data_IF_670561755582
#
_entry.id   IF_670561755582
#
_cell.length_a   1.000
_cell.length_b   1.000
_cell.length_c   1.000
_cell.angle_alpha   90.00
_cell.angle_beta   90.00
_cell.angle_gamma   90.00
#
_symmetry.space_group_name_H-M   'P 1'
#
loop_
_entity.id
_entity.type
_entity.pdbx_description
1 polymer ?
#
# COMPACT_ATOMS: atom_id res chain seq x y z
N UNK A 1 -60.30 -28.98 -39.80
CA UNK A 1 -60.13 -28.00 -39.36
C UNK A 1 -59.16 -28.21 -37.67
N UNK A 2 -60.31 -28.52 -36.94
CA UNK A 2 -60.09 -28.86 -35.99
C UNK A 2 -58.31 -29.28 -35.67
N UNK A 3 -58.09 -30.69 -36.28
CA UNK A 3 -56.65 -31.44 -36.42
C UNK A 3 -55.78 -30.71 -36.65
N UNK A 4 -56.02 -29.74 -37.76
CA UNK A 4 -54.60 -28.97 -37.80
C UNK A 4 -54.79 -27.79 -36.54
N UNK A 5 -55.52 -27.53 -35.96
CA UNK A 5 -55.54 -26.30 -35.15
C UNK A 5 -54.87 -26.92 -33.74
N UNK A 6 -55.44 -28.60 -33.74
CA UNK A 6 -54.92 -29.07 -32.46
C UNK A 6 -53.48 -29.43 -32.63
N UNK A 7 -52.96 -29.54 -33.90
CA UNK A 7 -51.86 -29.77 -33.57
C UNK A 7 -50.25 -28.39 -33.94
N UNK A 8 -51.60 -27.78 -34.24
CA UNK A 8 -50.64 -26.05 -33.79
C UNK A 8 -50.59 -26.17 -32.35
N UNK A 9 -51.52 -26.39 -32.07
CA UNK A 9 -52.03 -26.09 -30.12
C UNK A 9 -50.74 -26.73 -29.95
N UNK A 10 -50.38 -28.04 -29.93
CA UNK A 10 -49.55 -29.26 -29.38
C UNK A 10 -48.21 -28.89 -29.74
N UNK A 11 -47.83 -28.44 -31.07
CA UNK A 11 -46.54 -27.91 -31.17
C UNK A 11 -46.14 -26.68 -30.68
N UNK A 12 -47.03 -25.79 -29.91
CA UNK A 12 -46.88 -24.75 -29.64
C UNK A 12 -46.38 -25.16 -27.90
N UNK A 13 -47.06 -26.01 -27.19
CA UNK A 13 -46.95 -26.68 -25.71
C UNK A 13 -45.50 -27.34 -25.58
N UNK A 14 -45.07 -28.21 -27.13
CA UNK A 14 -43.83 -29.06 -26.42
C UNK A 14 -42.67 -27.29 -27.12
N UNK A 15 -43.07 -26.65 -27.78
CA UNK A 15 -42.00 -25.18 -27.97
C UNK A 15 -41.89 -24.83 -26.58
N UNK A 16 -42.58 -24.56 -26.27
CA UNK A 16 -42.75 -23.66 -24.87
C UNK A 16 -42.04 -24.51 -24.04
N UNK A 17 -42.31 -26.10 -23.80
CA UNK A 17 -41.78 -26.80 -22.64
C UNK A 17 -40.32 -27.09 -23.09
N UNK A 18 -39.99 -26.71 -24.38
CA UNK A 18 -38.37 -27.13 -24.51
C UNK A 18 -37.31 -25.48 -24.28
N UNK A 19 -38.22 -24.51 -24.47
CA UNK A 19 -37.60 -23.04 -24.20
C UNK A 19 -37.85 -22.67 -22.72
N UNK A 20 -38.83 -23.60 -22.14
CA UNK A 20 -38.69 -23.49 -20.72
C UNK A 20 -37.48 -24.42 -19.66
N UNK A 21 -37.35 -25.20 -20.46
CA UNK A 21 -36.24 -26.22 -20.10
C UNK A 21 -35.06 -26.09 -20.36
N UNK A 22 -34.58 -25.30 -21.57
CA UNK A 22 -33.07 -25.11 -22.24
C UNK A 22 -33.16 -23.62 -20.92
N UNK A 23 -33.89 -22.76 -20.82
CA UNK A 23 -33.63 -21.51 -19.69
C UNK A 23 -33.31 -22.07 -18.39
N UNK A 24 -34.31 -22.98 -18.11
CA UNK A 24 -33.64 -24.29 -16.68
C UNK A 24 -32.36 -24.15 -16.31
N UNK A 25 -32.17 -25.51 -17.67
CA UNK A 25 -30.91 -25.73 -17.36
C UNK A 25 -29.87 -24.47 -17.62
N UNK A 26 -30.05 -23.39 -18.43
CA UNK A 26 -29.11 -22.29 -18.89
C UNK A 26 -28.70 -21.53 -17.36
N UNK A 27 -29.74 -21.47 -16.09
CA UNK A 27 -29.80 -20.56 -14.98
C UNK A 27 -28.24 -21.73 -13.95
N UNK A 28 -28.78 -22.49 -14.22
CA UNK A 28 -28.43 -23.63 -12.74
C UNK A 28 -26.44 -23.93 -13.27
N UNK A 29 -26.40 -23.94 -14.60
CA UNK A 29 -24.96 -24.28 -15.04
C UNK A 29 -23.70 -23.48 -14.44
N UNK A 30 -23.84 -21.82 -14.09
CA UNK A 30 -23.11 -20.98 -13.89
C UNK A 30 -22.58 -21.61 -12.30
N UNK A 31 -23.65 -21.66 -11.82
CA UNK A 31 -23.69 -22.40 -10.06
C UNK A 31 -22.91 -23.76 -10.25
N UNK A 32 -22.80 -24.65 -10.88
CA UNK A 32 -22.12 -25.88 -10.88
C UNK A 32 -20.99 -25.84 -11.38
N UNK A 33 -20.90 -24.99 -12.10
CA UNK A 33 -19.13 -24.70 -12.74
C UNK A 33 -18.91 -24.20 -11.36
N UNK A 34 -19.26 -23.26 -10.35
CA UNK A 34 -18.61 -22.64 -9.01
C UNK A 34 -18.23 -23.89 -7.95
N UNK A 35 -19.37 -24.82 -8.25
CA UNK A 35 -19.32 -26.00 -7.19
C UNK A 35 -17.98 -26.58 -7.49
N UNK A 36 -18.19 -27.45 -8.53
CA UNK A 36 -17.06 -27.83 -9.02
C UNK A 36 -15.74 -27.39 -8.77
N UNK A 37 -15.31 -26.22 -8.91
CA UNK A 37 -14.01 -25.31 -8.95
C UNK A 37 -13.91 -25.46 -7.55
N UNK A 38 -14.93 -25.30 -6.55
CA UNK A 38 -15.14 -24.96 -4.75
C UNK A 38 -14.53 -26.81 -4.23
N UNK A 39 -15.50 -27.46 -4.83
CA UNK A 39 -15.31 -28.79 -4.46
C UNK A 39 -14.87 -29.98 -5.34
N UNK A 40 -13.54 -30.34 -5.66
CA UNK A 40 -13.11 -31.20 -6.91
C UNK A 40 -13.05 -32.07 -6.52
N UNK A 41 -13.96 -33.20 -5.90
CA UNK A 41 -13.83 -34.38 -5.42
C UNK A 41 -14.58 -35.10 -6.68
N UNK A 42 -14.07 -36.48 -6.20
CA UNK A 42 -14.47 -37.39 -7.03
C UNK A 42 -15.49 -37.62 -7.44
N UNK A 43 -16.55 -38.07 -6.35
CA UNK A 43 -17.61 -37.63 -6.86
C UNK A 43 -18.43 -36.64 -7.20
N UNK A 44 -18.10 -35.37 -7.12
CA UNK A 44 -18.73 -34.07 -7.50
C UNK A 44 -18.14 -34.03 -9.36
N UNK A 45 -17.18 -34.88 -9.38
CA UNK A 45 -16.52 -34.60 -10.99
C UNK A 45 -17.42 -36.18 -11.75
N UNK A 46 -17.71 -36.71 -11.09
CA UNK A 46 -19.14 -38.24 -11.44
C UNK A 46 -20.54 -37.80 -11.01
N UNK A 47 -20.90 -36.86 -10.35
CA UNK A 47 -22.45 -36.48 -10.19
C UNK A 47 -21.95 -35.13 -11.63
N UNK A 48 -20.86 -33.89 -11.60
CA UNK A 48 -21.20 -33.56 -13.06
C UNK A 48 -21.52 -33.95 -14.57
N UNK A 49 -20.87 -34.97 -14.46
CA UNK A 49 -20.36 -35.63 -15.82
C UNK A 49 -21.93 -36.46 -15.89
N UNK A 50 -22.32 -36.97 -15.11
CA UNK A 50 -24.14 -37.26 -14.83
C UNK A 50 -24.95 -35.93 -15.85
N UNK A 51 -24.76 -35.19 -15.31
CA UNK A 51 -25.17 -33.92 -15.61
C UNK A 51 -24.95 -33.30 -17.04
N UNK A 52 -23.93 -33.40 -16.93
CA UNK A 52 -23.80 -33.02 -18.86
C UNK A 52 -24.33 -34.21 -19.86
N UNK A 53 -24.26 -35.58 -19.04
CA UNK A 53 -24.55 -36.89 -19.74
C UNK A 53 -26.41 -36.91 -20.27
N UNK A 54 -27.13 -36.09 -19.20
CA UNK A 54 -28.66 -35.70 -19.73
C UNK A 54 -28.57 -34.22 -20.73
N UNK A 55 -27.96 -33.24 -20.03
CA UNK A 55 -28.20 -32.27 -21.04
C UNK A 55 -27.85 -32.52 -22.43
N UNK A 56 -26.68 -33.55 -22.93
CA UNK A 56 -26.63 -33.85 -24.29
C UNK A 56 -27.70 -34.80 -24.46
N UNK A 57 -28.36 -35.30 -23.40
CA UNK A 57 -29.49 -36.37 -24.26
C UNK A 57 -30.74 -35.53 -24.54
N UNK A 58 -30.93 -34.38 -23.82
CA UNK A 58 -32.09 -33.40 -24.00
C UNK A 58 -31.26 -32.59 -24.91
N UNK A 59 -30.07 -32.24 -26.08
CA UNK A 59 -29.96 -30.95 -27.24
C UNK A 59 -30.30 -32.26 -28.09
N UNK A 60 -30.05 -33.56 -28.37
CA UNK A 60 -29.38 -34.78 -29.19
C UNK A 60 -31.96 -34.89 -29.44
N UNK A 61 -32.60 -35.36 -28.27
CA UNK A 61 -34.03 -35.06 -28.47
C UNK A 61 -34.27 -33.91 -29.38
N UNK A 62 -33.81 -32.52 -28.62
CA UNK A 62 -34.62 -31.21 -28.92
C UNK A 62 -34.31 -31.21 -30.67
N UNK A 63 -32.74 -31.70 -30.76
CA UNK A 63 -32.55 -31.39 -32.55
C UNK A 63 -33.18 -32.50 -33.02
N UNK A 64 -33.23 -33.50 -32.71
CA UNK A 64 -34.06 -34.90 -33.38
C UNK A 64 -35.62 -34.51 -34.01
N UNK A 65 -36.48 -33.34 -33.05
CA UNK A 65 -37.52 -32.84 -33.11
C UNK A 65 -37.56 -32.05 -34.26
N UNK A 66 -36.63 -30.95 -33.75
CA UNK A 66 -36.14 -29.55 -34.69
C UNK A 66 -36.11 -30.05 -36.54
N UNK A 67 -35.84 -31.00 -36.69
CA UNK A 67 -35.35 -31.50 -38.17
C UNK A 67 -36.39 -32.42 -38.56
N UNK A 68 -37.60 -32.95 -37.97
CA UNK A 68 -38.78 -33.50 -38.44
C UNK A 68 -39.57 -33.07 -39.59
N UNK A 69 -40.15 -33.72 -40.45
CA UNK A 69 -40.76 -32.79 -41.46
C UNK A 69 -42.33 -32.43 -41.10
N UNK A 70 -42.75 -30.99 -41.53
CA UNK A 70 -44.28 -30.74 -40.93
C UNK A 70 -45.03 -31.71 -40.61
N UNK A 71 -45.54 -32.76 -41.82
CA UNK A 71 -46.10 -33.95 -42.06
C UNK A 71 -46.14 -34.78 -40.74
N UNK A 72 -44.65 -34.99 -40.51
CA UNK A 72 -44.66 -36.31 -39.27
C UNK A 72 -44.46 -36.02 -38.07
N UNK A 73 -44.73 -34.51 -38.05
CA UNK A 73 -45.19 -33.83 -36.17
C UNK A 73 -46.44 -34.05 -36.07
N UNK A 74 -47.31 -34.00 -37.21
CA UNK A 74 -48.49 -34.47 -37.29
C UNK A 74 -49.11 -35.63 -36.53
N UNK A 75 -48.78 -36.73 -37.66
CA UNK A 75 -48.51 -38.29 -37.08
C UNK A 75 -47.57 -38.25 -35.67
N UNK A 76 -46.49 -38.58 -35.51
CA UNK A 76 -45.53 -38.26 -34.24
C UNK A 76 -46.47 -37.62 -33.02
N UNK A 77 -47.28 -36.76 -33.37
CA UNK A 77 -48.34 -36.39 -32.48
C UNK A 77 -49.40 -36.84 -31.69
N UNK A 78 -50.08 -37.85 -32.46
CA UNK A 78 -50.92 -38.82 -31.79
C UNK A 78 -50.03 -40.00 -31.43
N UNK A 79 -49.09 -40.43 -31.58
CA UNK A 79 -48.45 -41.81 -31.22
C UNK A 79 -47.24 -41.77 -30.54
N UNK A 80 -46.91 -40.66 -30.04
CA UNK A 80 -45.49 -40.62 -29.30
C UNK A 80 -45.67 -39.65 -28.49
N UNK A 81 -46.40 -39.33 -27.30
CA UNK A 81 -45.84 -37.90 -25.97
C UNK A 81 -44.70 -38.04 -26.11
N UNK A 82 -44.03 -36.73 -26.57
CA UNK A 82 -42.64 -36.57 -26.13
C UNK A 82 -42.74 -35.54 -24.89
N UNK A 83 -43.92 -35.04 -24.64
CA UNK A 83 -43.58 -34.51 -23.04
C UNK A 83 -43.52 -35.59 -21.91
N UNK A 84 -44.18 -36.55 -22.10
CA UNK A 84 -43.66 -37.89 -20.87
C UNK A 84 -41.94 -37.55 -21.06
N UNK A 85 -41.07 -37.65 -22.30
CA UNK A 85 -40.01 -38.03 -22.06
C UNK A 85 -39.27 -36.89 -21.76
N UNK A 86 -39.89 -35.51 -22.03
CA UNK A 86 -38.90 -34.28 -21.71
C UNK A 86 -39.23 -34.00 -20.08
N UNK A 87 -40.47 -33.96 -19.47
CA UNK A 87 -40.73 -34.48 -17.97
C UNK A 87 -39.45 -35.13 -17.52
N UNK A 88 -39.50 -36.38 -17.85
CA UNK A 88 -39.17 -37.36 -17.11
C UNK A 88 -37.29 -37.23 -17.10
N UNK A 89 -36.74 -36.38 -18.66
CA UNK A 89 -35.46 -35.73 -18.40
C UNK A 89 -35.48 -34.37 -17.76
N UNK A 90 -36.11 -33.09 -17.52
CA UNK A 90 -36.03 -32.63 -16.47
C UNK A 90 -36.08 -32.94 -15.07
N UNK A 91 -36.92 -33.89 -15.01
CA UNK A 91 -36.80 -34.54 -13.40
C UNK A 91 -35.01 -35.06 -13.20
N UNK A 92 -34.96 -36.07 -14.14
CA UNK A 92 -33.20 -36.57 -14.01
C UNK A 92 -32.13 -34.91 -13.60
N UNK A 93 -32.41 -34.05 -14.40
CA UNK A 93 -31.30 -32.77 -14.56
C UNK A 93 -31.51 -32.21 -12.92
N UNK A 94 -32.76 -32.28 -12.52
CA UNK A 94 -33.39 -31.77 -11.33
C UNK A 94 -32.30 -32.27 -10.23
N UNK A 95 -32.58 -33.71 -10.21
CA UNK A 95 -31.98 -34.80 -9.18
C UNK A 95 -30.47 -34.49 -9.38
N UNK A 96 -30.38 -34.90 -10.76
CA UNK A 96 -28.63 -34.41 -10.49
C UNK A 96 -28.37 -33.42 -9.88
N UNK A 97 -28.87 -32.26 -10.29
CA UNK A 97 -28.42 -30.75 -9.84
C UNK A 97 -28.76 -30.74 -8.15
N UNK A 98 -29.71 -31.53 -7.59
CA UNK A 98 -30.00 -31.53 -6.57
C UNK A 98 -28.61 -32.93 -5.55
N UNK A 99 -27.70 -33.64 -6.28
CA UNK A 99 -27.03 -34.37 -5.63
C UNK A 99 -25.73 -33.38 -5.55
N UNK A 100 -25.45 -32.74 -6.58
CA UNK A 100 -24.41 -31.70 -6.56
C UNK A 100 -24.36 -31.11 -5.63
N UNK A 101 -25.39 -30.15 -5.57
CA UNK A 101 -25.73 -29.02 -4.18
C UNK A 101 -25.46 -29.85 -2.50
N UNK A 102 -26.19 -31.26 -2.58
CA UNK A 102 -26.21 -32.24 -1.52
C UNK A 102 -24.10 -32.30 -1.11
N UNK A 103 -23.39 -32.85 -2.20
CA UNK A 103 -22.12 -33.27 -2.45
C UNK A 103 -21.55 -31.27 -1.71
N UNK A 104 -21.82 -30.49 -2.46
CA UNK A 104 -21.19 -29.43 -2.06
C UNK A 104 -21.98 -28.79 -0.48
N UNK A 105 -22.61 -28.95 0.13
CA UNK A 105 -22.93 -28.54 1.72
C UNK A 105 -22.20 -29.70 2.59
N UNK A 106 -21.69 -31.20 2.00
CA UNK A 106 -20.91 -32.05 2.99
C UNK A 106 -19.74 -31.54 2.76
N UNK A 107 -19.14 -30.90 1.76
CA UNK A 107 -18.07 -29.80 1.53
C UNK A 107 -17.64 -29.13 2.50
N UNK A 108 -18.58 -28.17 2.68
CA UNK A 108 -18.56 -27.14 3.24
C UNK A 108 -18.73 -27.62 4.72
N UNK A 109 -19.48 -28.30 5.07
CA UNK A 109 -19.40 -28.57 6.35
C UNK A 109 -18.49 -29.38 6.95
N UNK A 110 -17.36 -30.07 5.86
CA UNK A 110 -16.58 -30.72 5.69
C UNK A 110 -15.15 -29.82 5.97
N UNK A 111 -15.28 -28.80 5.70
CA UNK A 111 -13.95 -27.84 5.60
C UNK A 111 -14.46 -26.86 6.82
N UNK A 112 -15.71 -26.48 7.25
CA UNK A 112 -16.21 -25.86 8.43
C UNK A 112 -15.53 -26.60 9.81
N UNK A 113 -15.55 -28.13 9.89
CA UNK A 113 -14.80 -28.64 10.61
C UNK A 113 -13.44 -28.61 10.75
N UNK A 114 -12.86 -28.66 9.83
CA UNK A 114 -11.20 -28.32 9.56
C UNK A 114 -10.69 -27.09 10.13
N UNK A 115 -11.81 -25.96 9.82
CA UNK A 115 -11.18 -24.98 10.30
C UNK A 115 -11.65 -24.49 11.83
N UNK A 116 -12.47 -24.81 12.64
CA UNK A 116 -12.71 -25.17 13.77
C UNK A 116 -11.94 -25.81 14.73
N UNK A 117 -11.12 -27.35 13.99
CA UNK A 117 -10.03 -27.56 14.63
C UNK A 117 -9.04 -26.81 14.62
N UNK A 118 -8.35 -26.31 13.11
CA UNK A 118 -6.98 -24.98 13.36
C UNK A 118 -7.20 -24.16 14.56
N UNK A 119 -8.22 -23.59 14.82
CA UNK A 119 -8.75 -22.41 15.43
C UNK A 119 -8.58 -23.13 16.84
N UNK A 120 -8.68 -24.34 17.42
CA UNK A 120 -8.19 -24.31 18.45
C UNK A 120 -7.00 -25.11 18.64
N UNK A 121 -6.52 -25.54 17.82
CA UNK A 121 -5.19 -25.54 18.05
C UNK A 121 -4.41 -24.27 18.11
N UNK A 122 -5.18 -23.45 17.29
CA UNK A 122 -3.82 -21.55 17.47
C UNK A 122 -4.22 -21.20 18.99
N UNK A 123 -5.83 -21.70 19.75
CA UNK A 123 -6.08 -21.11 21.04
C UNK A 123 -5.25 -21.71 22.00
N UNK A 124 -4.93 -22.96 21.88
CA UNK A 124 -4.22 -23.86 23.05
C UNK A 124 -2.52 -23.24 22.74
N UNK A 125 -1.99 -23.20 21.54
CA UNK A 125 -0.87 -22.39 20.95
C UNK A 125 -0.54 -21.11 22.00
N UNK A 126 -1.53 -20.00 22.20
CA UNK A 126 -1.61 -18.37 22.41
C UNK A 126 -1.99 -18.99 23.68
N UNK A 127 -2.18 -19.78 23.93
CA UNK A 127 -2.53 -20.59 25.79
C UNK A 127 -1.25 -20.84 26.60
N UNK A 128 -0.50 -21.76 25.57
CA UNK A 128 0.63 -21.85 26.22
C UNK A 128 2.04 -21.18 25.75
N UNK A 129 1.59 -20.13 25.04
CA UNK A 129 2.63 -18.93 24.82
C UNK A 129 2.73 -17.76 26.19
N UNK A 130 0.92 -17.45 26.51
CA UNK A 130 0.88 -16.62 27.73
C UNK A 130 1.31 -17.28 29.25
N UNK A 131 1.00 -18.80 29.58
CA UNK A 131 1.27 -19.34 30.57
C UNK A 131 3.08 -19.50 30.60
N UNK A 132 3.46 -19.40 29.80
CA UNK A 132 5.19 -19.27 29.52
C UNK A 132 5.39 -18.21 29.51
N UNK A 133 5.21 -16.79 29.25
CA UNK A 133 5.35 -15.72 29.57
C UNK A 133 5.25 -15.38 30.69
N UNK A 134 3.87 -15.97 31.41
CA UNK A 134 3.51 -15.53 32.91
C UNK A 134 4.54 -16.04 33.76
N UNK A 135 5.41 -17.49 34.03
CA UNK A 135 6.02 -18.16 34.25
C UNK A 135 7.47 -17.46 34.62
N UNK A 136 7.81 -16.97 33.30
CA UNK A 136 9.24 -15.77 33.08
C UNK A 136 8.41 -14.64 34.16
N UNK A 137 7.99 -14.07 34.19
CA UNK A 137 7.47 -12.71 35.01
C UNK A 137 7.04 -13.00 36.63
N UNK A 138 7.17 -14.48 36.92
CA UNK A 138 7.36 -14.58 38.33
C UNK A 138 8.47 -15.02 38.44
N UNK A 139 9.30 -15.88 37.32
CA UNK A 139 10.64 -16.04 38.07
C UNK A 139 11.31 -14.21 38.05
N UNK A 140 11.13 -13.21 37.31
CA UNK A 140 11.58 -12.19 37.48
C UNK A 140 10.98 -11.43 38.66
N UNK A 141 10.25 -11.31 39.20
CA UNK A 141 9.60 -11.40 40.52
C UNK A 141 9.78 -11.34 41.96
N UNK A 142 10.17 -13.19 41.32
CA UNK A 142 11.36 -13.84 42.64
C UNK A 142 12.42 -13.72 42.82
N UNK A 143 13.16 -13.24 41.63
CA UNK A 143 14.19 -13.03 41.78
C UNK A 143 14.42 -11.35 42.09
N UNK A 144 13.41 -10.51 41.64
CA UNK A 144 13.63 -9.11 42.47
C UNK A 144 13.32 -8.95 44.33
N UNK A 145 12.30 -9.74 44.43
CA UNK A 145 12.01 -10.16 45.89
C UNK A 145 13.51 -10.45 46.67
N UNK A 146 14.55 -11.40 45.92
CA UNK A 146 15.61 -12.09 46.72
C UNK A 146 16.46 -10.29 46.28
N UNK A 147 16.86 -10.15 45.97
CA UNK A 147 17.26 -8.66 45.35
C UNK A 147 17.43 -7.70 46.55
N UNK A 148 16.01 -7.32 46.88
CA UNK A 148 15.11 -6.87 47.84
C UNK A 148 15.35 -6.97 49.33
N UNK A 149 15.40 -8.37 49.68
CA UNK A 149 16.13 -9.66 50.56
C UNK A 149 17.31 -9.23 51.08
N UNK A 150 18.20 -9.11 49.63
CA UNK A 150 19.80 -8.80 50.22
C UNK A 150 19.94 -7.01 50.06
N UNK A 151 18.78 -6.27 49.99
CA UNK A 151 18.97 -5.06 50.33
C UNK A 151 18.53 -4.34 51.55
N UNK A 152 17.67 -5.09 52.16
CA UNK A 152 17.26 -5.16 53.59
C UNK A 152 18.40 -5.12 54.47
N UNK A 153 18.85 -6.72 54.26
CA UNK A 153 20.27 -7.16 55.11
C UNK A 153 21.45 -6.22 54.93
N UNK A 154 21.48 -5.59 53.94
CA UNK A 154 22.43 -4.77 53.49
C UNK A 154 22.51 -3.31 54.36
N UNK A 155 20.68 -2.95 54.26
CA UNK A 155 20.53 -2.03 55.10
C UNK A 155 20.49 -2.08 56.74
N UNK A 156 20.62 -2.87 57.14
CA UNK A 156 20.35 -3.45 58.48
C UNK A 156 22.24 -3.19 58.75
N UNK A 157 23.51 -3.45 58.10
CA UNK A 157 24.59 -3.13 58.05
C UNK A 157 24.88 -1.86 58.08
N UNK A 158 24.43 -1.14 57.15
CA UNK A 158 24.75 0.40 56.89
C UNK A 158 24.14 0.76 58.28
N UNK A 159 23.15 1.03 58.76
CA UNK A 159 22.90 1.34 59.83
C UNK A 159 23.85 0.92 61.44
N UNK A 160 24.25 0.02 61.55
CA UNK A 160 25.34 -0.22 62.14
C UNK A 160 26.74 0.33 62.18
N UNK A 161 26.67 0.74 61.20
CA UNK A 161 28.08 1.48 60.29
C UNK A 161 27.70 2.90 60.64
N UNK A 162 26.84 3.39 60.20
CA UNK A 162 26.36 4.89 60.48
C UNK A 162 25.90 5.06 62.52
N UNK A 163 25.73 4.34 62.94
CA UNK A 163 25.79 4.21 64.42
C UNK A 163 27.47 4.64 65.04
N UNK A 164 28.19 3.87 64.33
CA UNK A 164 29.92 3.97 64.32
C UNK A 164 30.13 5.38 63.85
N UNK A 165 29.67 5.77 62.91
CA UNK A 165 30.02 7.48 62.24
C UNK A 165 29.44 8.45 62.84
N UNK A 166 28.44 8.37 63.74
CA UNK A 166 27.36 9.07 64.80
C UNK A 166 29.02 9.32 66.03
N UNK A 167 28.97 7.94 66.32
CA UNK A 167 29.92 7.73 67.60
C UNK A 167 31.46 8.75 67.34
N UNK A 168 31.87 8.73 66.09
CA UNK A 168 33.40 9.11 65.72
C UNK A 168 32.81 10.83 65.10
N UNK A 169 31.90 10.83 64.76
CA UNK A 169 31.49 12.38 64.61
C UNK A 169 31.20 13.21 66.36
N UNK A 170 30.39 12.73 67.37
CA UNK A 170 30.62 12.91 68.57
C UNK A 170 32.01 13.56 69.06
N UNK A 171 32.69 12.61 68.50
CA UNK A 171 34.53 12.59 69.02
C UNK A 171 35.40 13.55 68.02
N UNK A 172 34.47 14.40 67.06
CA UNK A 172 35.61 15.28 66.15
C UNK A 172 34.92 16.56 65.88
N UNK A 173 33.96 16.87 66.55
CA UNK A 173 33.34 18.42 67.07
C UNK A 173 32.52 18.98 66.07
N UNK A 174 32.35 18.08 64.81
CA UNK A 174 31.78 18.97 63.14
C UNK A 174 30.02 18.63 63.52
N UNK A 175 29.70 19.49 63.28
CA UNK A 175 28.04 19.18 63.37
C UNK A 175 27.16 18.96 62.18
N UNK A 176 26.40 17.58 61.85
CA UNK A 176 25.44 16.83 61.07
C UNK A 176 25.62 17.68 60.01
N UNK A 177 24.51 19.06 60.28
CA UNK A 177 24.07 20.05 59.43
C UNK A 177 25.08 20.16 58.19
N UNK A 178 26.70 20.59 58.98
CA UNK A 178 27.43 21.24 57.81
C UNK A 178 28.10 19.91 56.85
N UNK A 179 28.27 18.76 57.55
CA UNK A 179 28.11 17.62 56.36
C UNK A 179 26.85 17.32 55.51
N UNK A 180 25.30 17.06 56.35
CA UNK A 180 24.22 16.85 55.02
C UNK A 180 24.19 17.98 53.75
N UNK A 181 24.39 19.30 54.69
CA UNK A 181 24.62 20.88 53.19
C UNK A 181 25.73 19.97 52.13
N UNK A 182 26.70 19.61 52.71
CA UNK A 182 27.90 19.80 51.82
C UNK A 182 27.62 17.96 50.95
N UNK A 183 26.84 16.99 51.50
CA UNK A 183 26.36 16.10 50.83
C UNK A 183 25.10 16.09 49.96
N UNK A 184 23.96 17.14 50.12
CA UNK A 184 23.15 17.51 49.36
C UNK A 184 23.46 18.18 48.35
N UNK A 185 24.58 19.08 48.38
CA UNK A 185 24.87 19.87 47.34
C UNK A 185 25.68 19.06 46.55
N UNK A 186 26.82 17.96 46.61
CA UNK A 186 27.39 17.00 46.04
C UNK A 186 26.49 15.57 45.04
N UNK A 187 25.57 15.42 46.42
CA UNK A 187 24.71 14.70 45.68
C UNK A 187 23.62 14.60 44.63
N UNK A 188 23.38 16.18 44.84
CA UNK A 188 22.81 17.16 43.23
C UNK A 188 23.01 17.72 42.67
N UNK A 189 24.16 17.35 42.34
CA UNK A 189 25.01 17.60 41.63
C UNK A 189 26.01 17.03 40.99
N UNK A 190 25.65 15.51 41.23
CA UNK A 190 26.06 14.40 40.66
C UNK A 190 25.05 13.77 40.30
N UNK A 191 23.68 13.45 40.82
CA UNK A 191 22.92 13.22 39.97
C UNK A 191 22.69 13.94 38.89
N UNK A 192 22.50 15.27 38.93
CA UNK A 192 21.96 16.30 37.67
C UNK A 192 22.72 15.73 36.49
N UNK A 193 24.72 15.53 36.77
CA UNK A 193 25.26 15.22 35.76
C UNK A 193 25.35 13.74 35.46
N UNK A 194 24.36 12.89 35.89
CA UNK A 194 24.31 11.46 35.60
C UNK A 194 23.05 11.11 34.67
N UNK A 195 21.67 12.33 34.68
CA UNK A 195 20.52 12.33 34.35
C UNK A 195 20.93 12.41 32.70
N UNK A 196 21.27 11.45 31.97
CA UNK A 196 21.29 11.36 30.28
C UNK A 196 19.70 11.38 29.95
N UNK A 197 18.75 12.33 29.77
CA UNK A 197 17.50 12.16 29.44
C UNK A 197 17.41 12.16 27.95
N UNK A 198 18.45 11.91 27.20
CA UNK A 198 18.34 11.43 25.84
C UNK A 198 18.46 10.76 25.41
N UNK A 199 17.49 10.00 25.35
CA UNK A 199 17.01 8.60 24.75
C UNK A 199 17.33 8.67 23.46
N UNK A 200 17.48 7.32 22.86
CA UNK A 200 16.94 6.61 21.66
C UNK A 200 15.42 6.62 21.30
N UNK A 201 15.36 7.58 20.47
CA UNK A 201 13.57 7.34 19.86
C UNK A 201 13.24 6.27 19.47
N UNK A 202 12.24 5.15 19.88
CA UNK A 202 11.62 4.26 19.28
C UNK A 202 10.57 4.39 18.16
N UNK A 203 10.70 3.97 17.21
CA UNK A 203 9.74 4.20 15.97
C UNK A 203 8.42 4.52 16.15
N UNK A 204 7.95 3.73 17.12
CA UNK A 204 6.37 4.08 18.14
C UNK A 204 6.39 5.49 18.28
N UNK A 205 7.24 5.83 19.57
CA UNK A 205 7.57 7.67 19.75
C UNK A 205 7.32 8.25 18.78
N UNK A 206 8.09 7.90 17.68
CA UNK A 206 8.05 8.87 16.42
C UNK A 206 7.25 9.04 15.44
N UNK A 207 6.17 7.90 15.37
CA UNK A 207 4.99 7.60 14.66
C UNK A 207 3.85 8.79 15.37
N UNK A 208 3.99 8.97 17.16
CA UNK A 208 3.04 9.07 17.46
C UNK A 208 3.15 11.00 17.85
N UNK A 209 4.79 11.02 18.12
CA UNK A 209 4.85 12.66 17.35
C UNK A 209 4.41 13.50 16.34
N UNK A 210 5.08 12.71 15.42
CA UNK A 210 4.65 13.04 14.04
C UNK A 210 2.91 12.94 13.72
N UNK A 211 2.38 12.02 14.07
CA UNK A 211 0.80 11.68 13.95
C UNK A 211 -0.31 13.46 14.24
N UNK A 212 0.22 13.81 14.86
CA UNK A 212 -0.42 15.62 15.35
C UNK A 212 -0.10 16.29 13.74
N UNK A 213 1.11 15.97 12.99
CA UNK A 213 1.17 16.63 12.09
C UNK A 213 -0.02 16.38 11.00
N UNK A 214 0.02 14.87 10.30
CA UNK A 214 -0.69 14.09 9.65
C UNK A 214 -1.85 14.65 9.65
N UNK A 215 -2.53 15.11 10.30
CA UNK A 215 -3.86 14.76 10.65
C UNK A 215 -4.81 15.97 9.19
N UNK A 216 -3.86 16.27 8.80
CA UNK A 216 -4.30 17.18 7.30
C UNK A 216 -4.23 16.28 6.10
N UNK A 217 -2.99 15.22 6.29
CA UNK A 217 -2.48 14.87 4.76
C UNK A 217 -2.57 13.52 4.48
N UNK A 218 -2.92 12.73 3.59
CA UNK A 218 -3.22 11.91 2.68
C UNK A 218 -1.69 10.75 3.10
N UNK A 219 -1.58 9.36 3.66
CA UNK A 219 -0.70 8.68 3.67
C UNK A 219 0.31 8.30 2.53
N UNK A 220 1.06 8.72 2.36
CA UNK A 220 2.38 8.48 1.02
C UNK A 220 2.31 7.32 0.58
N UNK A 221 2.33 6.37 1.55
CA UNK A 221 2.17 4.79 1.41
C UNK A 221 1.13 4.09 0.46
N UNK A 222 -0.40 4.61 1.19
CA UNK A 222 -1.68 4.59 0.48
C UNK A 222 -1.31 5.10 -0.98
N UNK A 223 -0.99 6.53 -1.21
CA UNK A 223 -1.28 6.98 -2.55
C UNK A 223 -0.38 6.35 -3.35
N UNK A 224 0.77 5.73 -2.91
CA UNK A 224 1.62 5.14 -4.14
C UNK A 224 1.21 3.78 -4.25
N UNK A 225 0.39 3.09 -3.67
CA UNK A 225 0.06 1.61 -3.65
C UNK A 225 -1.36 1.50 -5.09
N UNK A 226 -2.19 3.27 -4.55
CA UNK A 226 -3.39 3.86 -5.39
C UNK A 226 -2.70 4.02 -6.44
N UNK A 227 -1.82 4.65 -7.09
CA UNK A 227 -1.12 4.91 -8.24
C UNK A 227 -0.17 3.53 -8.94
N UNK A 228 0.35 2.65 -7.84
CA UNK A 228 0.57 1.46 -8.63
C UNK A 228 -0.35 0.56 -9.03
N UNK A 229 -1.71 0.13 -8.59
CA UNK A 229 -2.88 -0.44 -8.42
C UNK A 229 -3.11 0.47 -10.40
N UNK A 230 -3.69 1.63 -10.27
CA UNK A 230 -3.70 1.94 -11.84
C UNK A 230 -2.58 2.29 -12.77
N UNK A 231 -1.80 2.22 -12.55
CA UNK A 231 -0.42 1.35 -13.73
C UNK A 231 -0.74 -0.07 -14.18
N UNK A 232 -0.79 -0.71 -13.00
CA UNK A 232 -1.13 -2.41 -12.96
C UNK A 232 -2.05 -2.45 -13.99
N UNK A 233 -3.38 -1.79 -13.52
CA UNK A 233 -4.40 -2.20 -14.49
C UNK A 233 -4.27 -1.86 -15.90
N UNK A 234 -3.70 -0.44 -16.64
CA UNK A 234 -3.34 0.01 -17.92
C UNK A 234 -2.11 -1.15 -18.20
N UNK A 235 -1.39 -1.76 -17.33
CA UNK A 235 -0.15 -2.46 -18.28
C UNK A 235 -0.71 -4.22 -18.49
N UNK A 236 -2.09 -4.19 -17.82
CA UNK A 236 -2.66 -5.59 -18.24
C UNK A 236 -3.75 -5.08 -19.14
N UNK A 237 -3.55 -4.17 -19.98
CA UNK A 237 -4.61 -4.12 -20.99
C UNK A 237 -6.26 -3.38 -20.64
N UNK A 238 -6.33 -3.47 -18.97
CA UNK A 238 -7.74 -2.65 -18.62
C UNK A 238 -7.90 -1.42 -18.42
N UNK A 239 -6.91 -1.08 -18.93
CA UNK A 239 -6.93 0.37 -19.15
C UNK A 239 -6.75 1.63 -20.23
N UNK A 240 -6.88 2.90 -20.17
CA UNK A 240 -6.78 3.64 -21.01
C UNK A 240 -4.80 3.45 -20.91
N UNK A 241 -4.24 3.21 -22.52
CA UNK A 241 -3.55 3.40 -22.51
C UNK A 241 -2.91 4.65 -23.56
N UNK A 242 -1.80 5.17 -23.38
CA UNK A 242 -1.78 6.15 -24.48
C UNK A 242 -0.19 5.93 -24.80
N UNK A 243 -0.38 5.86 -26.32
CA UNK A 243 1.68 5.47 -26.73
C UNK A 243 1.87 6.85 -26.90
N UNK A 244 3.55 7.16 -26.46
CA UNK A 244 4.12 7.89 -26.30
C UNK A 244 5.56 7.95 -27.29
N UNK A 245 6.46 9.01 -26.61
CA UNK A 245 8.02 8.56 -27.42
C UNK A 245 8.76 8.13 -26.09
N UNK A 246 9.86 7.56 -26.71
CA UNK A 246 10.80 6.78 -25.70
C UNK A 246 10.99 8.02 -24.67
N UNK A 247 10.49 8.69 -23.95
CA UNK A 247 11.39 9.64 -23.19
C UNK A 247 12.01 9.30 -21.98
N UNK A 248 12.08 8.13 -21.65
CA UNK A 248 12.39 7.52 -21.03
C UNK A 248 14.13 7.14 -21.14
N UNK A 249 14.04 7.00 -22.58
CA UNK A 249 15.31 6.87 -23.05
C UNK A 249 16.06 8.50 -23.41
N UNK A 250 15.62 9.19 -23.05
CA UNK A 250 16.29 10.86 -23.35
C UNK A 250 17.33 10.84 -22.85
N UNK A 251 18.51 11.53 -23.70
CA UNK A 251 20.02 11.62 -23.01
C UNK A 251 20.07 12.64 -22.14
N UNK A 252 18.89 13.66 -21.83
CA UNK A 252 19.06 14.61 -20.60
C UNK A 252 18.50 14.15 -19.35
N UNK A 253 17.84 13.02 -19.44
CA UNK A 253 17.30 12.31 -18.36
C UNK A 253 18.28 11.12 -17.65
N UNK A 254 19.31 10.96 -18.84
CA UNK A 254 20.42 9.86 -18.07
C UNK A 254 21.93 10.82 -17.60
N UNK A 255 22.08 12.19 -18.20
CA UNK A 255 22.43 13.22 -17.98
C UNK A 255 22.39 13.53 -16.50
N UNK A 256 21.01 13.72 -16.10
CA UNK A 256 20.63 14.45 -15.16
C UNK A 256 20.70 13.53 -13.81
N UNK A 257 20.07 12.15 -13.99
CA UNK A 257 20.46 10.77 -12.69
C UNK A 257 21.66 10.13 -12.84
N UNK A 258 22.64 10.25 -13.80
CA UNK A 258 24.19 10.34 -13.50
C UNK A 258 24.70 11.56 -13.04
N UNK A 259 24.41 12.76 -13.05
CA UNK A 259 24.90 13.54 -12.67
C UNK A 259 25.32 13.68 -10.66
N UNK A 260 26.69 13.96 -10.43
CA UNK A 260 27.14 13.89 -9.17
C UNK A 260 26.48 14.49 -8.14
N UNK A 261 25.98 15.63 -8.65
CA UNK A 261 25.13 16.79 -7.54
C UNK A 261 23.98 17.11 -7.90
N UNK A 262 23.32 17.33 -6.71
CA UNK A 262 21.90 17.99 -6.25
C UNK A 262 21.25 18.35 -7.59
N UNK A 263 20.17 17.86 -8.40
CA UNK A 263 19.57 18.42 -9.71
C UNK A 263 18.19 17.97 -9.94
N UNK A 264 17.59 18.89 -10.56
CA UNK A 264 16.27 18.79 -11.15
C UNK A 264 15.70 18.48 -12.11
N UNK A 265 15.03 17.71 -12.85
CA UNK A 265 14.86 17.51 -14.34
C UNK A 265 12.81 17.85 -14.22
N UNK A 266 12.64 18.36 -15.36
CA UNK A 266 10.91 18.27 -15.41
C UNK A 266 10.73 17.44 -16.66
N UNK A 267 9.39 16.48 -16.20
CA UNK A 267 9.01 15.98 -17.54
C UNK A 267 7.98 16.43 -18.10
N UNK A 268 7.76 17.24 -19.17
CA UNK A 268 6.39 18.19 -19.26
C UNK A 268 5.61 17.30 -20.58
N UNK A 269 4.53 17.36 -20.47
CA UNK A 269 4.01 16.80 -21.77
C UNK A 269 2.40 17.05 -21.48
N UNK A 270 1.33 16.89 -22.44
CA UNK A 270 0.19 17.61 -22.46
C UNK A 270 -1.13 16.18 -21.41
N UNK A 271 -1.91 16.90 -21.71
CA UNK A 271 -3.07 16.21 -20.87
C UNK A 271 -2.91 15.04 -20.75
N UNK A 272 -3.32 14.72 -22.04
CA UNK A 272 -3.62 13.31 -22.52
C UNK A 272 -2.17 12.57 -22.51
N UNK A 273 -1.00 12.71 -22.23
CA UNK A 273 -0.03 11.65 -21.79
C UNK A 273 0.26 12.19 -20.43
N UNK A 274 -0.81 12.29 -19.41
CA UNK A 274 -0.28 12.30 -17.87
C UNK A 274 -0.60 10.87 -17.30
N UNK A 275 -1.11 9.82 -17.92
CA UNK A 275 -1.32 8.75 -17.62
C UNK A 275 0.11 8.17 -17.64
N UNK A 276 1.17 8.21 -18.78
CA UNK A 276 2.31 7.50 -19.31
C UNK A 276 3.56 8.26 -18.06
N UNK A 277 3.25 9.53 -17.87
CA UNK A 277 3.96 10.23 -16.49
C UNK A 277 3.94 9.94 -15.30
N UNK A 278 2.40 9.79 -15.27
CA UNK A 278 2.71 9.11 -13.38
C UNK A 278 2.92 7.74 -13.92
N UNK A 279 2.77 6.53 -14.69
CA UNK A 279 3.20 5.92 -14.57
C UNK A 279 4.71 5.59 -14.27
N UNK A 280 5.69 6.39 -15.06
CA UNK A 280 6.52 6.75 -15.30
C UNK A 280 7.46 6.99 -13.51
N UNK A 281 6.46 8.28 -13.42
CA UNK A 281 6.92 8.58 -11.57
C UNK A 281 6.76 7.31 -10.55
N UNK A 282 5.96 6.36 -11.00
CA UNK A 282 5.65 5.23 -10.29
C UNK A 282 6.96 4.24 -10.16
N UNK A 283 6.87 4.30 -11.45
CA UNK A 283 8.30 3.57 -11.68
C UNK A 283 9.80 3.87 -11.25
N UNK A 284 9.62 5.48 -11.18
CA UNK A 284 11.05 5.64 -10.70
C UNK A 284 11.03 5.34 -9.29
N UNK A 285 9.78 5.46 -8.67
CA UNK A 285 9.73 5.40 -6.99
C UNK A 285 9.72 4.00 -6.72
N UNK A 286 9.09 2.89 -7.42
CA UNK A 286 9.64 1.38 -7.34
C UNK A 286 10.73 1.19 -7.61
N UNK A 287 11.69 1.74 -8.19
CA UNK A 287 12.74 1.37 -8.72
C UNK A 287 14.01 1.68 -7.78
N UNK A 288 13.61 2.82 -7.09
CA UNK A 288 14.87 3.46 -6.17
C UNK A 288 14.47 2.35 -4.74
N UNK A 289 13.00 2.34 -4.14
CA UNK A 289 12.84 1.71 -3.24
C UNK A 289 13.23 0.45 -3.42
N UNK A 290 13.49 -0.13 -4.24
CA UNK A 290 14.22 -1.38 -4.57
C UNK A 290 15.74 -1.58 -4.42
N UNK A 291 16.39 -0.44 -4.59
CA UNK A 291 17.53 -0.22 -4.38
C UNK A 291 17.71 0.43 -2.37
N UNK A 292 16.92 0.77 -1.87
CA UNK A 292 17.54 0.96 -0.45
C UNK A 292 17.59 2.26 -0.83
N UNK A 293 17.08 3.31 -1.58
CA UNK A 293 17.62 4.76 -1.92
C UNK A 293 16.43 5.06 -1.35
N UNK A 294 16.47 6.26 -0.71
CA UNK A 294 15.02 7.22 0.25
C UNK A 294 14.88 7.93 -0.92
N UNK A 295 12.98 7.49 -0.78
CA UNK A 295 12.26 8.55 -1.53
C UNK A 295 11.16 9.38 -1.42
N UNK A 296 10.55 10.33 -1.53
CA UNK A 296 10.43 11.41 -1.05
C UNK A 296 9.47 11.47 -2.41
N UNK A 297 7.63 11.60 -2.35
CA UNK A 297 6.88 11.68 -3.64
C UNK A 297 5.45 12.44 -3.05
N UNK A 298 4.93 13.29 -4.02
CA UNK A 298 4.07 13.51 -4.02
C UNK A 298 2.74 13.10 -5.00
N UNK A 299 1.94 12.32 -5.07
CA UNK A 299 0.93 11.99 -6.10
C UNK A 299 -0.20 12.25 -5.86
N UNK A 300 -1.42 12.95 -6.60
CA UNK A 300 -2.34 12.89 -6.61
C UNK A 300 -3.15 11.93 -6.35
N UNK A 301 -4.21 12.87 -5.30
CA UNK A 301 -5.26 11.95 -4.72
C UNK A 301 -6.26 11.35 -5.07
N UNK A 302 -7.01 9.90 -4.96
CA UNK A 302 -7.91 9.38 -5.57
C UNK A 302 -8.66 10.28 -4.91
N UNK A 303 -9.70 10.63 -4.21
CA UNK A 303 -10.82 11.26 -3.38
C UNK A 303 -10.81 12.97 -4.10
N UNK A 304 -11.05 12.98 -5.19
CA UNK A 304 -11.26 14.25 -6.16
C UNK A 304 -12.61 14.87 -5.39
N UNK A 305 -13.16 15.02 -4.95
CA UNK A 305 -14.36 14.61 -3.71
C UNK A 305 -14.72 16.13 -3.12
N UNK A 306 -13.12 16.78 -3.03
CA UNK A 306 -13.45 18.39 -2.24
C UNK A 306 -12.81 18.83 -3.25
N UNK A 307 -12.95 20.14 -3.54
CA UNK A 307 -12.33 21.12 -4.62
C UNK A 307 -10.83 21.82 -3.62
N UNK A 308 -10.91 21.33 -1.92
CA UNK A 308 -9.61 21.87 -1.25
C UNK A 308 -8.59 20.84 -1.61
N UNK A 309 -8.74 19.70 -2.24
CA UNK A 309 -7.87 18.61 -2.67
C UNK A 309 -6.32 18.81 -3.17
N UNK A 310 -6.16 20.11 -3.41
CA UNK A 310 -5.01 20.43 -4.13
C UNK A 310 -4.36 21.21 -2.85
N UNK A 311 -2.88 20.99 -2.93
CA UNK A 311 -1.59 21.59 -1.64
C UNK A 311 -1.50 22.55 -1.94
N UNK A 312 -1.48 23.47 -1.23
CA UNK A 312 -0.50 24.81 -0.95
C UNK A 312 0.52 24.38 -1.18
N UNK A 313 2.15 25.18 -1.64
CA UNK A 313 3.26 25.43 -1.52
C UNK A 313 3.73 24.90 -0.44
N UNK A 314 3.45 25.77 0.42
CA UNK A 314 4.14 25.26 2.00
C UNK A 314 3.13 24.13 2.28
N UNK A 315 1.89 23.54 2.02
CA UNK A 315 1.81 22.12 2.41
C UNK A 315 2.20 21.19 1.76
N UNK A 316 2.78 21.67 0.47
CA UNK A 316 3.39 20.54 0.28
C UNK A 316 5.09 20.08 0.56
N UNK A 317 5.54 21.75 1.09
CA UNK A 317 6.65 21.47 1.98
C UNK A 317 6.86 20.64 2.69
N UNK A 318 5.64 20.92 3.72
CA UNK A 318 5.51 20.16 5.22
C UNK A 318 5.45 18.79 4.45
N UNK A 319 4.28 18.67 3.96
CA UNK A 319 4.58 16.82 3.18
C UNK A 319 5.61 16.06 2.97
N UNK A 320 6.54 16.92 2.49
CA UNK A 320 7.67 16.22 2.29
C UNK A 320 8.86 16.61 3.59
N UNK A 321 8.72 17.32 4.31
CA UNK A 321 9.12 17.78 5.58
C UNK A 321 8.52 16.24 6.77
N UNK A 322 7.66 15.96 6.70
CA UNK A 322 6.60 14.76 7.24
C UNK A 322 7.02 13.70 6.34
N UNK A 323 7.17 13.26 5.29
CA UNK A 323 7.96 12.22 4.45
C UNK A 323 9.53 12.21 5.27
N UNK A 324 10.03 13.07 4.88
CA UNK A 324 11.91 13.16 5.48
C UNK A 324 12.39 12.58 6.74
N UNK A 325 11.30 13.25 7.77
CA UNK A 325 11.53 12.62 9.05
C UNK A 325 10.93 11.74 9.43
N UNK A 326 10.64 10.68 8.88
CA UNK A 326 9.75 9.23 8.46
C UNK A 326 10.81 8.02 8.15
N UNK A 327 12.44 8.55 7.66
CA UNK A 327 13.09 8.34 6.77
C UNK A 327 13.74 7.66 8.33
N UNK A 328 14.50 6.37 8.49
CA UNK A 328 15.35 5.79 9.50
C UNK A 328 16.56 6.27 9.48
N UNK A 329 16.91 7.08 10.13
CA UNK A 329 18.22 8.12 10.59
C UNK A 329 18.04 9.30 10.82
N UNK A 330 16.67 9.75 9.95
CA UNK A 330 16.82 11.35 10.59
C UNK A 330 16.58 11.67 11.82
N UNK A 331 16.13 11.28 12.74
CA UNK A 331 15.82 11.77 14.02
C UNK A 331 16.32 10.62 15.02
N UNK A 332 17.32 10.83 15.89
CA UNK A 332 18.01 9.32 16.43
C UNK A 332 17.53 9.56 18.12
N UNK A 333 17.27 10.49 18.32
CA UNK A 333 17.26 11.06 20.08
C UNK A 333 16.01 11.81 20.25
N UNK A 334 15.26 11.71 21.73
CA UNK A 334 14.24 12.62 22.27
C UNK A 334 14.42 14.30 22.08
N UNK A 335 15.31 14.57 22.52
CA UNK A 335 16.24 15.94 22.26
C UNK A 335 15.77 16.81 21.12
N UNK A 336 16.42 15.74 19.88
CA UNK A 336 16.30 15.93 18.04
C UNK A 336 14.78 16.07 17.42
N UNK A 337 14.05 15.36 18.49
CA UNK A 337 12.36 15.32 18.30
C UNK A 337 11.80 16.47 18.81
N UNK A 338 12.27 16.50 20.10
CA UNK A 338 11.62 18.10 20.75
C UNK A 338 12.18 19.01 20.06
N UNK A 339 13.01 19.10 19.59
CA UNK A 339 13.50 20.21 19.01
C UNK A 339 12.93 20.62 17.56
N UNK A 340 12.66 19.33 16.90
CA UNK A 340 12.10 19.44 15.82
C UNK A 340 10.66 19.57 16.02
N UNK A 341 9.98 19.44 17.09
CA UNK A 341 8.27 19.50 17.20
C UNK A 341 8.23 20.75 17.19
N UNK A 342 8.83 21.50 18.44
CA UNK A 342 8.87 22.89 18.70
C UNK A 342 9.07 23.66 17.12
N UNK A 343 9.88 23.16 16.36
CA UNK A 343 10.74 24.09 15.27
C UNK A 343 8.96 24.23 14.00
N UNK A 344 8.40 22.86 14.24
CA UNK A 344 8.07 22.10 13.31
C UNK A 344 6.77 23.36 13.53
N UNK A 345 6.09 23.31 15.42
CA UNK A 345 4.83 24.28 15.07
C UNK A 345 5.09 25.77 15.09
N UNK A 346 6.02 26.46 15.31
CA UNK A 346 6.40 27.82 14.83
C UNK A 346 6.04 28.48 13.22
N UNK A 347 6.60 27.08 12.51
CA UNK A 347 6.82 27.63 10.95
C UNK A 347 5.27 27.56 10.33
N UNK A 348 5.17 28.79 9.69
CA UNK A 348 4.09 29.49 9.26
C UNK A 348 4.44 29.97 8.14
N UNK A 349 5.96 30.01 6.98
CA UNK A 349 5.81 30.48 6.12
C UNK A 349 6.36 29.52 5.07
N UNK A 350 6.39 29.50 3.41
CA UNK A 350 6.73 28.51 3.18
C UNK A 350 8.33 28.45 3.12
N UNK A 351 8.93 29.37 3.64
CA UNK A 351 10.45 30.02 3.38
C UNK A 351 10.64 28.64 4.95
N UNK A 352 9.99 29.10 5.98
CA UNK A 352 10.33 28.44 7.30
C UNK A 352 10.51 27.09 6.82
N UNK A 353 9.22 26.61 6.29
CA UNK A 353 9.51 25.24 5.57
C UNK A 353 10.52 24.37 5.00
N UNK A 354 10.66 25.24 3.88
CA UNK A 354 11.77 24.84 3.15
C UNK A 354 12.91 25.28 3.92
N UNK A 355 13.21 26.00 5.11
CA UNK A 355 14.60 25.72 5.75
C UNK A 355 14.31 24.52 6.57
N UNK A 356 13.15 24.09 7.21
CA UNK A 356 13.00 22.94 8.13
C UNK A 356 13.21 21.38 6.95
N UNK A 357 12.85 21.59 5.97
CA UNK A 357 12.91 20.99 4.54
C UNK A 357 14.41 20.19 4.56
N UNK A 358 15.03 21.40 4.38
CA UNK A 358 16.11 21.58 4.07
C UNK A 358 17.19 21.27 5.51
N UNK A 359 17.00 21.27 6.88
CA UNK A 359 17.81 21.01 8.04
C UNK A 359 17.55 19.30 8.19
N UNK A 360 16.28 18.81 7.58
CA UNK A 360 15.90 17.44 7.90
C UNK A 360 16.96 16.49 6.30
N UNK A 361 17.00 17.20 5.33
CA UNK A 361 17.87 16.73 4.68
C UNK A 361 19.35 16.82 4.58
N UNK A 362 19.95 17.54 5.65
CA UNK A 362 21.49 17.47 5.59
C UNK A 362 21.80 16.52 6.66
N UNK A 363 21.05 15.72 7.65
CA UNK A 363 21.63 14.66 8.64
C UNK A 363 21.53 13.26 7.66
N UNK A 364 21.02 13.15 6.24
CA UNK A 364 20.69 11.86 5.77
C UNK A 364 21.42 10.98 5.91
N UNK A 365 22.52 12.31 4.72
CA UNK A 365 23.95 11.04 4.39
C UNK A 365 23.43 10.65 2.89
N UNK A 366 23.94 10.29 1.50
CA UNK A 366 23.92 9.43 0.48
C UNK A 366 23.29 10.29 -0.59
N UNK A 367 22.08 9.33 -1.26
CA UNK A 367 21.22 9.80 -2.45
C UNK A 367 19.96 9.81 -2.22
N UNK A 368 19.08 10.87 -2.60
CA UNK A 368 17.62 11.01 -2.27
C UNK A 368 17.03 11.27 -3.11
N UNK A 369 15.84 10.70 -3.58
CA UNK A 369 14.83 10.98 -4.99
C UNK A 369 13.24 11.90 -4.23
N UNK A 370 13.14 12.93 -5.16
CA UNK A 370 11.97 13.26 -5.08
C UNK A 370 11.04 13.28 -5.69
N UNK A 371 10.38 12.88 -6.18
CA UNK A 371 8.81 12.81 -7.51
C UNK A 371 7.56 13.55 -6.67
N UNK A 372 7.78 15.07 -7.59
CA UNK A 372 6.35 15.76 -7.83
C UNK A 372 5.75 15.50 -8.34
N UNK A 373 3.98 15.41 -8.13
CA UNK A 373 2.80 15.88 -9.55
C UNK A 373 2.79 17.08 -9.65
N UNK A 374 3.02 18.22 -10.15
CA UNK A 374 2.55 19.09 -9.76
C UNK A 374 0.95 19.75 -10.10
N UNK A 375 0.24 18.60 -10.90
CA UNK A 375 -1.53 18.66 -10.50
C UNK A 375 -1.80 18.82 -9.34
N UNK A 376 -0.87 18.03 -8.08
CA UNK A 376 -1.57 18.01 -6.61
C UNK A 376 -1.45 19.60 -6.50
N UNK A 377 -0.37 20.68 -6.89
CA UNK A 377 -0.21 21.96 -6.05
C UNK A 377 -1.11 22.72 -6.88
N UNK A 378 -2.14 23.41 -5.74
CA UNK A 378 -3.00 24.47 -6.25
C UNK A 378 -3.11 25.38 -7.26
N UNK A 379 -3.47 26.23 -8.09
CA UNK A 379 -2.89 26.85 -9.00
C UNK A 379 -3.97 28.36 -8.07
N UNK A 380 -3.09 28.93 -7.20
CA UNK A 380 -3.78 30.41 -7.24
C UNK A 380 -3.70 31.09 -8.21
N UNK A 381 -5.16 31.88 -7.84
CA UNK A 381 -5.31 32.94 -9.21
C UNK A 381 -4.45 34.08 -9.55
N UNK A 382 -3.17 34.43 -8.94
CA UNK A 382 -2.40 34.95 -9.10
C UNK A 382 -1.11 34.82 -9.79
N UNK A 383 -1.03 32.86 -9.92
CA UNK A 383 0.17 33.03 -10.67
C UNK A 383 1.65 33.29 -10.38
N UNK A 384 2.05 34.02 -9.50
CA UNK A 384 2.88 35.10 -9.24
C UNK A 384 3.86 34.08 -8.41
N UNK A 385 3.09 33.51 -7.42
CA UNK A 385 4.15 32.78 -6.17
C UNK A 385 3.98 31.47 -6.99
N UNK A 386 3.32 30.98 -8.38
CA UNK A 386 3.87 29.48 -8.35
C UNK A 386 5.19 29.59 -9.31
N UNK A 387 5.06 30.22 -10.13
CA UNK A 387 6.81 30.79 -10.88
C UNK A 387 7.61 30.54 -9.94
N UNK A 388 7.71 31.58 -8.65
CA UNK A 388 8.46 31.43 -7.50
C UNK A 388 9.05 29.99 -6.73
N UNK A 389 8.08 29.28 -6.66
CA UNK A 389 8.40 28.10 -6.43
C UNK A 389 9.25 26.93 -6.64
N UNK A 390 9.12 26.93 -8.33
CA UNK A 390 10.03 25.78 -9.36
C UNK A 390 11.13 26.22 -8.69
N UNK A 391 11.63 27.89 -8.79
CA UNK A 391 12.68 28.62 -8.61
C UNK A 391 13.50 28.62 -7.22
N UNK A 392 12.49 28.51 -6.24
CA UNK A 392 12.95 28.25 -4.81
C UNK A 392 13.44 27.19 -4.46
N UNK A 393 12.78 25.66 -5.30
CA UNK A 393 13.34 24.56 -4.97
C UNK A 393 14.86 24.35 -5.74
N UNK A 394 14.98 24.60 -7.08
CA UNK A 394 16.44 24.91 -7.75
C UNK A 394 17.25 25.78 -6.87
N UNK A 395 16.68 26.87 -6.06
CA UNK A 395 17.93 27.43 -5.01
C UNK A 395 18.65 26.73 -4.12
N UNK A 396 17.14 26.21 -3.56
CA UNK A 396 17.49 25.14 -2.44
C UNK A 396 18.49 24.46 -2.71
N UNK A 397 18.16 23.59 -4.02
CA UNK A 397 19.51 22.06 -4.78
C UNK A 397 20.96 23.09 -4.52
N UNK A 398 20.81 24.32 -5.08
CA UNK A 398 22.36 24.90 -5.18
C UNK A 398 22.91 24.87 -4.01
N UNK A 399 22.02 25.76 -2.74
CA UNK A 399 22.40 25.92 -1.85
C UNK A 399 23.21 24.45 -0.76
N UNK A 400 22.00 23.81 -0.96
CA UNK A 400 22.50 21.56 -0.66
C UNK A 400 23.69 21.59 -1.25
N UNK A 401 24.05 22.05 -2.40
CA UNK A 401 25.72 21.49 -2.91
C UNK A 401 26.51 22.28 -2.39
N UNK A 402 26.32 23.83 -2.28
CA UNK A 402 27.66 24.71 -2.18
C UNK A 402 27.87 24.40 -0.64
N UNK A 403 27.03 24.28 0.38
CA UNK A 403 27.33 24.14 1.80
C UNK A 403 28.07 22.13 2.02
N UNK A 404 28.76 21.74 0.82
CA UNK A 404 29.26 20.24 1.39
C UNK A 404 28.67 19.55 1.86
N UNK A 405 27.55 19.30 1.45
CA UNK A 405 26.14 18.46 2.11
C UNK A 405 27.01 17.11 1.42
N UNK A 406 26.85 16.11 2.62
CA UNK A 406 27.05 14.39 1.98
C UNK A 406 25.59 14.28 1.49
N UNK A 407 24.29 14.50 1.61
CA UNK A 407 23.16 14.41 0.80
C UNK A 407 23.15 14.84 -0.98
N UNK A 408 22.82 13.55 -1.70
CA UNK A 408 22.68 14.27 -3.15
C UNK A 408 21.27 14.23 -3.10
N UNK A 409 20.71 15.88 -3.49
CA UNK A 409 19.00 15.37 -3.90
C UNK A 409 18.86 15.66 -5.24
N UNK A 410 17.74 14.24 -5.91
CA UNK A 410 17.43 14.36 -7.05
C UNK A 410 15.82 14.46 -7.48
N UNK A 411 15.43 15.68 -8.23
CA UNK A 411 13.99 16.03 -8.17
C UNK A 411 13.98 15.81 -9.10
N UNK A 412 12.86 15.18 -9.41
CA UNK A 412 11.54 15.25 -10.82
C UNK A 412 10.46 15.63 -10.58
N UNK A 413 9.92 16.53 -11.38
CA UNK A 413 8.97 17.51 -11.92
C UNK A 413 8.21 16.89 -12.76
N UNK A 414 6.76 16.39 -12.67
CA UNK A 414 5.92 16.25 -13.51
C UNK A 414 4.81 17.21 -13.69
N UNK A 415 4.73 17.87 -15.11
CA UNK A 415 4.10 18.99 -15.64
C UNK A 415 3.21 18.37 -17.02
N UNK A 416 1.65 17.98 -16.80
CA UNK A 416 0.85 18.18 -17.54
C UNK A 416 -0.51 18.99 -17.96
N UNK A 417 -0.17 20.01 -16.85
CA UNK A 417 -1.87 20.58 -17.21
C UNK A 417 -1.22 22.16 -17.53
N UNK A 418 -2.08 22.73 -18.32
CA UNK A 418 -2.03 24.12 -19.15
C UNK A 418 -1.14 24.85 -17.91
N UNK A 419 -1.80 25.40 -16.56
CA UNK A 419 -1.17 26.37 -15.53
C UNK A 419 0.07 26.03 -15.30
N UNK A 420 0.24 24.63 -15.05
CA UNK A 420 1.70 24.79 -14.93
C UNK A 420 2.53 25.07 -16.19
N UNK A 421 2.57 24.48 -17.08
CA UNK A 421 3.30 24.82 -18.19
C UNK A 421 3.76 26.00 -18.65
N UNK A 422 2.61 27.37 -18.16
CA UNK A 422 3.11 28.55 -18.62
C UNK A 422 4.08 28.99 -17.37
N UNK A 423 4.38 28.70 -16.68
CA UNK A 423 5.01 29.08 -15.77
C UNK A 423 6.33 28.65 -15.53
N UNK A 424 6.77 27.64 -16.00
CA UNK A 424 8.31 27.09 -16.28
C UNK A 424 9.22 28.56 -16.39
N UNK A 425 9.97 28.71 -15.15
CA UNK A 425 11.08 29.67 -15.86
C UNK A 425 12.19 29.13 -16.97
N UNK A 426 11.99 30.34 -17.44
CA UNK A 426 12.96 29.88 -19.12
C UNK A 426 14.42 29.53 -18.84
N UNK A 427 14.89 29.95 -18.10
CA UNK A 427 16.22 29.24 -17.52
C UNK A 427 16.50 27.27 -16.93
N UNK A 428 14.76 27.35 -17.05
CA UNK A 428 14.95 25.89 -17.08
C UNK A 428 14.31 24.90 -18.14
N UNK A 429 14.44 25.82 -19.19
CA UNK A 429 14.17 24.64 -20.15
C UNK A 429 15.16 23.27 -20.58
N UNK A 430 16.27 24.18 -20.59
CA UNK A 430 17.53 22.79 -20.79
C UNK A 430 17.18 21.32 -19.62
N UNK A 431 16.49 22.28 -18.70
CA UNK A 431 15.90 20.20 -17.57
C UNK A 431 14.99 19.85 -18.22
N UNK A 432 14.30 19.67 -19.39
CA UNK A 432 12.85 19.70 -19.82
C UNK A 432 12.71 18.32 -20.42
N UNK A 433 12.13 17.54 -20.18
CA UNK A 433 12.25 16.06 -20.95
C UNK A 433 10.71 15.94 -21.76
N UNK A 434 10.84 16.29 -22.57
CA UNK A 434 9.31 16.32 -23.79
C UNK A 434 8.69 14.80 -23.42
N UNK A 435 7.07 15.26 -23.22
CA UNK A 435 6.79 13.76 -23.44
C UNK A 435 5.77 14.08 -24.98
N UNK A 436 5.45 13.16 -26.05
CA UNK A 436 4.50 13.52 -27.01
C UNK A 436 3.86 12.21 -27.56
N UNK A 437 2.94 12.26 -28.00
CA UNK A 437 2.10 11.13 -28.54
C UNK A 437 3.26 10.77 -29.44
N UNK A 438 2.74 9.17 -29.75
CA UNK A 438 3.29 8.18 -30.79
C UNK A 438 2.16 7.62 -31.17
N UNK A 439 2.27 7.21 -32.54
CA UNK A 439 1.41 6.72 -33.54
C UNK A 439 1.25 5.49 -33.50
N UNK A 440 2.77 4.76 -32.90
CA UNK A 440 3.10 3.17 -32.84
C UNK A 440 2.42 2.60 -31.34
N UNK A 441 1.20 1.63 -31.37
CA UNK A 441 0.82 1.31 -30.34
C UNK A 441 1.73 -0.44 -29.90
N UNK A 442 2.22 0.28 -28.91
CA UNK A 442 3.35 -1.16 -28.24
C UNK A 442 3.24 -1.46 -26.65
N UNK A 443 4.13 -2.31 -26.13
CA UNK A 443 4.19 -2.80 -24.92
C UNK A 443 5.05 -1.59 -24.33
N UNK A 444 5.08 -0.52 -24.49
CA UNK A 444 5.78 0.63 -23.74
C UNK A 444 5.87 0.25 -22.12
N UNK A 445 5.17 -0.21 -21.47
CA UNK A 445 5.18 0.19 -20.22
C UNK A 445 6.78 -1.08 -19.30
N UNK A 446 6.43 -2.11 -20.08
CA UNK A 446 7.39 -3.53 -19.55
C UNK A 446 9.18 -2.71 -20.04
N UNK A 447 9.34 -2.03 -21.06
CA UNK A 447 10.06 -1.69 -22.10
C UNK A 447 10.85 -0.34 -21.11
N UNK A 448 9.67 0.99 -20.52
CA UNK A 448 9.94 1.80 -19.60
C UNK A 448 10.63 1.44 -18.23
N UNK A 449 9.60 -0.03 -17.67
CA UNK A 449 10.45 -0.35 -16.20
C UNK A 449 11.83 -0.73 -16.44
N UNK A 450 12.07 -1.84 -17.75
CA UNK A 450 13.43 -1.94 -17.94
C UNK A 450 14.64 -0.85 -17.79
N UNK A 451 14.55 0.03 -18.53
CA UNK A 451 14.91 1.30 -18.87
C UNK A 451 15.20 2.09 -17.87
N UNK A 452 14.16 2.24 -17.18
CA UNK A 452 14.60 2.99 -15.52
C UNK A 452 15.26 2.65 -14.84
N UNK A 453 15.06 0.73 -14.27
CA UNK A 453 16.11 0.13 -13.37
C UNK A 453 17.28 0.36 -14.60
N UNK A 454 17.90 0.56 -15.37
CA UNK A 454 19.16 0.36 -16.29
C UNK A 454 19.78 1.64 -15.95
N UNK A 455 19.14 2.44 -16.18
CA UNK A 455 19.55 4.24 -16.66
C UNK A 455 19.36 5.23 -15.71
N UNK A 456 18.03 4.97 -15.26
CA UNK A 456 18.05 6.44 -14.02
C UNK A 456 18.56 6.08 -12.19
N UNK A 457 19.21 4.90 -12.42
CA UNK A 457 19.70 4.39 -11.34
C UNK A 457 21.10 4.23 -11.34
N UNK A 458 22.36 4.64 -10.88
CA UNK A 458 23.56 4.21 -11.49
C UNK A 458 23.95 2.95 -10.56
N UNK A 459 24.49 2.24 -11.77
CA UNK A 459 24.91 0.98 -11.13
C UNK A 459 25.61 1.04 -10.13
N UNK A 460 25.53 0.92 -8.70
CA UNK A 460 26.47 0.63 -7.92
C UNK A 460 26.88 -0.66 -7.79
N UNK A 461 27.76 -0.91 -8.88
CA UNK A 461 28.68 -2.39 -8.91
C UNK A 461 29.92 -2.31 -9.68
N UNK A 462 30.79 -1.78 -8.94
CA UNK A 462 32.37 -1.73 -9.09
C UNK A 462 32.88 -1.06 -7.98
N UNK A 463 33.19 -1.90 -6.74
CA UNK A 463 34.04 -1.74 -6.39
C UNK A 463 34.64 -3.53 -5.99
N UNK A 464 35.14 -4.01 -6.31
CA UNK A 464 36.64 -4.87 -6.23
C UNK A 464 37.62 -4.20 -5.33
#
# INVERSE_FOLDING_TARGET
MKLLFMSVVNHGETLKLISKSLFEVSQRLPRIEHLSALYPTKNMKLAIESLYSCIMEFLLIAHSWCNESKFRHIYHSFTRPHELRYNDLLQRVATCTGNINELATVGSQTELRVMHDTQSTKLNEIIISLQNSEKTRQAQIDGLNCAISRLEISSRDHGRKLDLIMQWLEASGLTINDLLTKIETFHSIQTSAQLDTNQKLSALQLSQALSTFSQSLEDPICLYKHHLFLRNRRASGRGSTVSTNEFWLSPKLARWASCPHSSLTIIKGSFTTRWAIQDFAVDIIQAVTMMNIPALWVLGSANKTSPNAMLSPSDLVRYLTYQALHIEGTVTTEKQMSLRHSQLEEAKTTQDWLGLFKLAMQDMGGQIYIIIDLATVGSDAKGLNQVNWVRQLNEMLVELSDKGSQTRVKIVLLVYEYNWMSLIPREMYNHLVPVKISGARGLQGKRRRAAVNARILPSQVAKG
#
